data_IF_303924464277
#
_entry.id   IF_303924464277
#
_cell.length_a   1.000
_cell.length_b   1.000
_cell.length_c   1.000
_cell.angle_alpha   90.00
_cell.angle_beta   90.00
_cell.angle_gamma   90.00
#
_symmetry.space_group_name_H-M   'P 1'
#
loop_
_entity.id
_entity.type
_entity.pdbx_description
1 polymer ?
#
# COMPACT_ATOMS: atom_id res chain seq x y z
N UNK A 1 -2.66 26.66 11.00
CA UNK A 1 -2.72 25.98 9.65
C UNK A 1 -1.77 26.09 8.52
N UNK A 2 -1.83 27.18 7.82
CA UNK A 2 -0.38 27.16 6.92
C UNK A 2 1.13 26.77 7.58
N UNK A 3 1.33 27.30 8.86
CA UNK A 3 3.00 26.58 9.12
C UNK A 3 2.74 25.38 9.78
N UNK A 4 1.23 24.62 9.79
CA UNK A 4 1.16 23.26 9.99
C UNK A 4 1.80 22.42 8.56
N UNK A 5 0.73 22.85 7.59
CA UNK A 5 1.21 22.03 6.42
C UNK A 5 2.17 22.44 5.60
N UNK A 6 3.32 23.72 6.45
CA UNK A 6 4.44 24.36 5.29
C UNK A 6 4.97 22.91 5.91
N UNK A 7 5.33 22.64 7.49
CA UNK A 7 6.00 21.96 8.31
C UNK A 7 6.08 20.33 7.64
N UNK A 8 4.98 20.12 7.64
CA UNK A 8 4.25 18.52 7.02
C UNK A 8 4.74 18.40 5.74
N UNK A 9 4.69 19.11 4.58
CA UNK A 9 5.19 19.45 3.47
C UNK A 9 6.92 19.19 3.47
N UNK A 10 7.88 19.99 4.41
CA UNK A 10 8.78 19.75 4.57
C UNK A 10 9.32 18.68 4.58
N UNK A 11 8.48 18.10 5.83
CA UNK A 11 9.11 16.86 6.52
C UNK A 11 8.16 15.51 5.26
N UNK A 12 7.50 15.76 4.43
CA UNK A 12 7.34 14.77 3.75
C UNK A 12 8.45 15.00 2.36
N UNK A 13 8.79 16.15 2.17
CA UNK A 13 10.13 16.05 1.22
C UNK A 13 11.07 15.87 1.20
N UNK A 14 11.91 16.03 2.68
CA UNK A 14 12.85 15.15 3.35
C UNK A 14 12.97 13.90 3.79
N UNK A 15 11.53 13.47 3.71
CA UNK A 15 11.01 11.81 3.57
C UNK A 15 11.68 10.89 2.11
N UNK A 16 11.29 11.52 1.43
CA UNK A 16 11.06 11.51 -0.38
C UNK A 16 12.46 11.70 -0.61
N UNK A 17 13.18 12.34 0.09
CA UNK A 17 14.60 12.72 -0.60
C UNK A 17 15.65 11.51 0.11
N UNK A 18 15.55 10.98 1.76
CA UNK A 18 15.89 10.20 1.84
C UNK A 18 15.73 8.70 2.04
N UNK A 19 14.41 8.18 0.95
CA UNK A 19 14.00 7.30 0.52
C UNK A 19 14.76 7.29 -0.83
N UNK A 20 15.24 8.80 -1.71
CA UNK A 20 15.86 8.12 -2.65
C UNK A 20 17.16 7.82 -2.56
N UNK A 21 17.88 8.37 -1.82
CA UNK A 21 18.82 8.45 -0.83
C UNK A 21 19.28 6.83 -0.84
N UNK A 22 18.25 5.68 -0.14
CA UNK A 22 18.57 4.41 -0.09
C UNK A 22 18.01 4.05 -1.56
N UNK A 23 17.21 4.55 -2.22
CA UNK A 23 16.97 3.36 -3.16
C UNK A 23 17.93 3.47 -4.31
N UNK A 24 19.16 4.58 -3.99
CA UNK A 24 19.84 4.76 -5.07
C UNK A 24 21.16 4.21 -4.51
N UNK A 25 21.08 3.97 -3.01
CA UNK A 25 22.06 2.95 -2.18
C UNK A 25 21.68 1.25 -2.80
N UNK A 26 20.54 1.29 -2.97
CA UNK A 26 20.04 -0.11 -3.30
C UNK A 26 20.47 -0.64 -5.02
N UNK A 27 20.42 0.52 -5.57
CA UNK A 27 20.30 0.16 -6.99
C UNK A 27 22.46 0.01 -7.21
N UNK A 28 23.17 0.49 -6.70
CA UNK A 28 24.79 0.61 -5.59
C UNK A 28 25.30 -0.90 -4.83
N UNK A 29 24.08 -1.58 -4.93
CA UNK A 29 24.54 -2.87 -3.70
C UNK A 29 25.15 -3.99 -4.43
N UNK A 30 25.18 -4.90 -5.66
CA UNK A 30 25.06 -5.36 -6.54
C UNK A 30 26.93 -5.37 -7.05
N UNK A 31 27.60 -6.31 -6.92
CA UNK A 31 29.33 -6.00 -7.74
C UNK A 31 28.93 -5.80 -8.80
N UNK A 32 29.74 -4.84 -9.63
CA UNK A 32 29.53 -4.24 -11.30
C UNK A 32 29.00 -3.30 -11.02
N UNK A 33 29.03 -2.63 -12.43
CA UNK A 33 27.70 -1.63 -12.54
C UNK A 33 26.47 -2.20 -13.35
N UNK A 34 26.01 -1.28 -13.72
CA UNK A 34 24.47 -1.52 -14.43
C UNK A 34 24.65 -1.63 -16.13
N UNK A 35 25.79 -1.23 -16.98
CA UNK A 35 26.21 -2.01 -17.77
C UNK A 35 26.76 -2.97 -17.93
N UNK A 36 27.83 -3.55 -16.86
CA UNK A 36 27.95 -5.25 -16.69
C UNK A 36 27.08 -5.99 -16.74
N UNK A 37 25.85 -5.41 -15.61
CA UNK A 37 24.40 -6.21 -15.94
C UNK A 37 23.92 -6.44 -17.21
N UNK A 38 23.88 -5.75 -17.56
CA UNK A 38 23.05 -5.41 -19.31
C UNK A 38 24.22 -5.82 -19.96
N UNK A 39 25.54 -5.94 -20.12
CA UNK A 39 26.06 -6.75 -21.41
C UNK A 39 26.37 -8.07 -20.85
N UNK A 40 26.17 -8.71 -19.60
CA UNK A 40 25.96 -10.22 -19.35
C UNK A 40 24.60 -10.47 -20.07
N UNK A 41 23.67 -9.91 -19.72
CA UNK A 41 22.08 -10.34 -20.53
C UNK A 41 22.40 -10.61 -21.84
N UNK A 42 23.24 -9.47 -22.47
CA UNK A 42 22.92 -8.88 -24.05
C UNK A 42 23.59 -10.66 -24.49
N UNK A 43 24.86 -10.95 -23.92
CA UNK A 43 25.65 -12.05 -24.24
C UNK A 43 24.83 -13.13 -24.18
N UNK A 44 23.95 -13.26 -23.20
CA UNK A 44 23.08 -14.45 -22.60
C UNK A 44 22.14 -14.57 -23.67
N UNK A 45 21.97 -13.55 -24.90
CA UNK A 45 20.70 -13.23 -25.17
C UNK A 45 21.40 -14.09 -26.92
N UNK A 46 23.05 -14.06 -26.73
CA UNK A 46 23.37 -13.80 -28.72
C UNK A 46 23.60 -12.91 -28.92
N UNK A 47 23.63 -11.40 -28.08
CA UNK A 47 23.65 -10.53 -28.83
C UNK A 47 25.19 -9.86 -27.85
N UNK A 48 25.84 -9.45 -29.44
CA UNK A 48 27.52 -8.89 -28.40
C UNK A 48 27.63 -7.35 -28.33
N UNK A 49 27.64 -6.79 -27.50
CA UNK A 49 27.94 -5.50 -27.25
C UNK A 49 30.33 -5.18 -27.21
N UNK A 50 30.08 -4.24 -27.88
CA UNK A 50 31.38 -4.30 -27.96
C UNK A 50 32.16 -3.09 -26.99
N UNK A 51 33.29 -3.36 -26.43
CA UNK A 51 33.90 -2.68 -25.53
C UNK A 51 33.46 -1.09 -25.72
N UNK A 52 33.72 -0.31 -27.01
CA UNK A 52 33.32 0.67 -27.28
C UNK A 52 31.97 1.11 -27.07
N UNK A 53 30.83 0.00 -27.10
CA UNK A 53 29.66 0.75 -26.92
C UNK A 53 29.28 0.77 -25.53
N UNK A 54 29.79 -0.27 -24.64
CA UNK A 54 29.78 -0.52 -23.61
C UNK A 54 30.70 0.93 -22.50
N UNK A 55 31.57 1.08 -23.13
CA UNK A 55 32.10 2.52 -22.29
C UNK A 55 31.39 3.86 -22.98
N UNK A 56 30.77 3.98 -23.61
CA UNK A 56 29.98 4.96 -24.36
C UNK A 56 28.61 5.04 -23.53
N UNK A 57 27.96 3.70 -22.84
CA UNK A 57 26.87 3.55 -22.14
C UNK A 57 27.62 4.21 -21.46
N UNK A 58 28.58 3.71 -20.50
CA UNK A 58 29.28 4.07 -18.68
C UNK A 58 28.93 5.32 -19.11
N UNK A 59 29.93 6.53 -19.89
CA UNK A 59 29.63 7.80 -20.21
C UNK A 59 27.95 8.26 -19.86
N UNK A 60 27.22 8.14 -20.98
CA UNK A 60 26.36 8.43 -20.97
C UNK A 60 25.61 8.51 -19.68
N UNK A 61 25.30 7.00 -18.72
CA UNK A 61 24.58 6.69 -17.79
C UNK A 61 25.48 7.48 -16.41
N UNK A 62 27.02 7.90 -16.85
CA UNK A 62 27.89 9.05 -15.61
C UNK A 62 28.88 7.97 -14.56
N UNK A 63 28.61 6.46 -15.01
CA UNK A 63 29.02 5.36 -13.79
C UNK A 63 30.41 5.93 -13.70
N UNK A 64 31.10 6.87 -14.96
CA UNK A 64 32.67 6.63 -14.46
C UNK A 64 32.84 7.93 -13.47
N UNK A 65 32.00 9.00 -13.16
CA UNK A 65 31.80 9.56 -12.39
C UNK A 65 31.43 9.42 -10.72
N UNK A 66 32.15 10.09 -9.81
CA UNK A 66 32.16 9.98 -8.37
C UNK A 66 30.73 9.63 -8.23
N UNK A 67 30.28 8.80 -6.92
CA UNK A 67 28.82 8.23 -6.60
C UNK A 67 27.83 9.28 -6.56
N UNK A 68 28.58 10.55 -5.61
CA UNK A 68 27.62 11.49 -5.45
C UNK A 68 26.81 12.43 -6.85
N UNK A 69 27.67 12.25 -7.56
CA UNK A 69 27.33 12.35 -9.21
C UNK A 69 26.52 11.80 -10.03
N UNK A 70 26.68 10.35 -9.63
CA UNK A 70 25.77 9.73 -10.37
C UNK A 70 24.34 9.72 -9.67
N UNK A 71 24.62 10.20 -7.96
CA UNK A 71 22.97 10.29 -7.64
C UNK A 71 21.97 11.38 -8.08
N UNK A 72 22.38 12.82 -8.43
CA UNK A 72 22.35 13.40 -8.76
C UNK A 72 21.79 13.73 -10.21
N UNK A 73 22.37 12.90 -11.41
CA UNK A 73 22.57 12.56 -12.33
C UNK A 73 20.85 11.58 -12.34
N UNK A 74 21.05 10.84 -11.89
CA UNK A 74 19.60 9.39 -11.63
C UNK A 74 18.81 10.43 -10.95
N UNK A 75 18.70 11.32 -10.06
CA UNK A 75 17.96 11.86 -9.41
C UNK A 75 17.18 12.73 -10.43
N UNK A 76 18.00 13.56 -11.58
CA UNK A 76 17.34 14.26 -12.54
C UNK A 76 16.77 13.73 -13.83
N UNK A 77 16.75 12.17 -13.65
CA UNK A 77 16.52 11.60 -14.72
C UNK A 77 14.73 11.15 -14.08
N UNK A 78 15.21 11.08 -12.69
CA UNK A 78 13.60 10.33 -12.18
C UNK A 78 12.58 11.48 -12.38
N UNK A 79 13.38 12.88 -11.74
CA UNK A 79 12.30 13.98 -11.92
C UNK A 79 11.74 14.06 -13.26
N UNK A 80 12.25 13.54 -13.85
CA UNK A 80 12.13 13.55 -16.02
C UNK A 80 10.90 12.46 -15.83
N UNK A 81 10.83 11.56 -14.69
CA UNK A 81 9.95 10.08 -15.54
C UNK A 81 10.69 9.01 -16.32
N UNK A 82 12.15 9.72 -16.01
CA UNK A 82 13.19 8.17 -16.61
C UNK A 82 13.32 7.62 -15.55
N UNK A 83 13.36 6.30 -15.60
CA UNK A 83 13.79 5.37 -14.34
C UNK A 83 14.75 4.54 -14.82
N UNK A 84 15.45 4.10 -15.97
CA UNK A 84 15.91 3.34 -16.76
C UNK A 84 15.90 2.99 -17.34
N UNK A 85 16.41 1.59 -17.78
CA UNK A 85 15.59 0.20 -18.59
C UNK A 85 15.85 -0.73 -17.55
N UNK A 86 14.64 -1.94 -17.35
CA UNK A 86 14.71 -3.08 -16.97
C UNK A 86 14.71 -4.36 -17.89
N UNK A 87 15.75 -4.63 -17.13
CA UNK A 87 17.19 -5.67 -17.69
C UNK A 87 16.65 -7.20 -17.95
N UNK A 88 15.48 -7.50 -17.40
CA UNK A 88 15.09 -8.45 -17.34
C UNK A 88 14.35 -8.51 -18.66
N UNK A 89 13.83 -7.36 -18.80
CA UNK A 89 12.47 -7.26 -20.17
C UNK A 89 13.02 -6.59 -20.68
N UNK A 90 14.02 -5.97 -20.90
CA UNK A 90 14.82 -4.74 -22.52
C UNK A 90 13.75 -3.74 -22.75
N UNK A 91 13.16 -3.26 -21.78
CA UNK A 91 11.54 -1.97 -21.40
C UNK A 91 12.11 -1.09 -20.68
N UNK A 92 11.72 0.29 -20.91
CA UNK A 92 12.03 1.00 -19.96
C UNK A 92 11.14 0.44 -18.50
N UNK A 93 11.84 0.83 -17.35
CA UNK A 93 11.33 0.69 -16.19
C UNK A 93 9.54 1.11 -16.15
N UNK A 94 9.53 2.31 -16.77
CA UNK A 94 8.06 3.14 -16.91
C UNK A 94 6.97 2.31 -17.15
N UNK A 95 7.06 2.06 -18.06
CA UNK A 95 6.37 0.65 -18.95
C UNK A 95 6.27 -0.75 -17.85
N UNK A 96 7.47 -1.30 -17.51
CA UNK A 96 7.11 -2.13 -16.77
C UNK A 96 5.89 -2.11 -15.17
N UNK A 97 6.00 -0.91 -14.65
CA UNK A 97 5.74 -0.61 -13.27
C UNK A 97 4.26 -0.21 -14.03
N UNK A 98 4.46 0.83 -14.88
CA UNK A 98 3.20 1.23 -15.30
C UNK A 98 1.48 0.55 -14.79
N UNK A 99 0.67 0.13 -15.29
CA UNK A 99 -0.05 -0.95 -14.77
C UNK A 99 -0.09 -1.40 -14.08
N UNK A 100 1.08 -2.14 -13.14
CA UNK A 100 1.12 -3.23 -12.07
C UNK A 100 0.63 -1.86 -10.76
N UNK A 101 1.87 -0.70 -11.12
CA UNK A 101 0.79 0.24 -9.70
C UNK A 101 -0.01 0.99 -9.60
N UNK A 102 -1.21 1.07 -10.84
CA UNK A 102 -2.23 0.90 -10.92
C UNK A 102 -2.87 -0.14 -9.83
N UNK A 103 -2.74 -1.30 -10.30
CA UNK A 103 -3.65 -2.32 -9.96
C UNK A 103 -2.77 -2.53 -7.97
N UNK A 104 -1.66 -2.14 -8.05
CA UNK A 104 -1.22 -2.49 -6.30
C UNK A 104 -2.25 -1.00 -6.05
N UNK A 105 -2.40 0.00 -6.19
CA UNK A 105 -3.33 1.04 -6.04
C UNK A 105 -4.67 0.78 -5.65
N UNK A 106 -5.16 -0.01 -6.54
CA UNK A 106 -6.71 -0.65 -6.95
C UNK A 106 -6.74 -1.01 -5.50
N UNK A 107 -6.01 -2.49 -5.90
CA UNK A 107 -6.40 -3.35 -4.75
C UNK A 107 -5.81 -2.60 -2.83
N UNK A 108 -4.85 -1.76 -2.77
CA UNK A 108 -4.75 -1.03 -1.63
C UNK A 108 -5.70 -0.71 -0.83
N UNK A 109 -6.37 0.36 -1.90
CA UNK A 109 -7.92 1.56 -1.52
C UNK A 109 -8.89 0.29 -1.72
N UNK A 110 -9.24 -0.80 -2.29
CA UNK A 110 -10.24 -1.59 -1.55
C UNK A 110 -10.17 -2.09 -0.34
N UNK A 111 -8.90 -2.70 -0.58
CA UNK A 111 -8.57 -3.12 0.92
C UNK A 111 -8.62 -2.35 2.49
N UNK A 112 -8.17 -0.73 2.21
CA UNK A 112 -8.57 0.11 3.26
C UNK A 112 -10.18 0.62 2.82
N UNK A 113 -11.12 0.44 1.99
CA UNK A 113 -12.52 0.66 1.97
C UNK A 113 -13.21 -0.80 2.49
N UNK A 114 -12.71 -1.95 2.19
CA UNK A 114 -13.36 -3.16 2.97
C UNK A 114 -12.90 -3.14 4.64
N UNK A 115 -11.57 -3.17 4.71
CA UNK A 115 -11.47 -2.72 6.18
C UNK A 115 -12.05 -2.34 7.03
N UNK A 116 -12.05 -0.90 6.84
CA UNK A 116 -12.82 0.02 7.27
C UNK A 116 -15.03 -0.10 7.30
N UNK A 117 -15.06 -0.35 5.82
CA UNK A 117 -16.40 -0.69 5.95
C UNK A 117 -17.13 -2.24 6.83
N UNK A 118 -16.21 -2.98 7.36
CA UNK A 118 -16.33 -4.13 8.29
C UNK A 118 -15.87 -3.89 9.77
N UNK A 119 -14.64 -2.70 9.75
CA UNK A 119 -14.04 -2.73 11.36
C UNK A 119 -15.44 -1.79 11.94
N UNK A 120 -15.78 -0.61 11.15
CA UNK A 120 -16.25 0.53 11.90
C UNK A 120 -18.02 0.08 12.28
N UNK A 121 -18.44 -0.97 11.88
CA UNK A 121 -20.04 -1.26 11.92
C UNK A 121 -19.67 -2.17 12.93
N UNK A 122 -18.99 -3.29 12.93
CA UNK A 122 -18.44 -4.52 13.76
C UNK A 122 -17.66 -3.76 15.00
N UNK A 123 -17.07 -2.88 14.91
CA UNK A 123 -16.52 -2.51 16.42
C UNK A 123 -17.32 -1.77 17.29
N UNK A 124 -18.39 -0.72 16.05
CA UNK A 124 -19.80 0.21 17.18
C UNK A 124 -20.54 -0.98 17.82
N UNK A 125 -20.65 -1.74 17.24
CA UNK A 125 -21.95 -2.56 17.75
C UNK A 125 -21.11 -3.67 18.76
N UNK A 126 -19.33 -3.93 18.67
CA UNK A 126 -19.22 -4.61 19.89
C UNK A 126 -19.41 -3.71 21.19
N UNK A 127 -18.82 -2.39 21.39
CA UNK A 127 -18.59 -1.82 22.43
C UNK A 127 -20.08 -1.12 22.74
N UNK A 128 -20.89 -0.89 22.25
CA UNK A 128 -22.50 -0.54 22.52
C UNK A 128 -22.86 -1.99 23.21
N UNK A 129 -22.56 -2.95 22.66
CA UNK A 129 -23.56 -3.90 23.09
C UNK A 129 -22.29 -5.34 23.80
N UNK A 130 -21.32 -4.82 24.30
CA UNK A 130 -20.14 -5.23 25.52
C UNK A 130 -20.90 -6.49 25.82
N UNK A 131 -20.32 -7.34 25.94
CA UNK A 131 -20.43 -9.09 26.66
C UNK A 131 -21.31 -9.80 25.94
N UNK A 132 -22.25 -8.69 24.48
CA UNK A 132 -23.16 -9.67 23.77
C UNK A 132 -22.79 -11.00 23.21
N UNK A 133 -23.54 -11.79 22.87
CA UNK A 133 -23.16 -13.34 21.98
C UNK A 133 -22.32 -12.47 20.47
N UNK A 134 -22.42 -11.27 20.15
CA UNK A 134 -22.45 -10.82 18.88
C UNK A 134 -20.50 -10.10 19.25
N UNK A 135 -20.48 -9.39 20.17
CA UNK A 135 -19.51 -8.87 20.45
C UNK A 135 -18.10 -9.95 20.64
N UNK A 136 -18.41 -11.41 21.48
CA UNK A 136 -17.79 -12.61 21.33
C UNK A 136 -17.13 -13.08 20.13
N UNK A 137 -18.18 -12.99 19.19
CA UNK A 137 -17.99 -13.33 17.96
C UNK A 137 -17.38 -12.81 17.06
N UNK A 138 -17.71 -11.40 17.25
CA UNK A 138 -16.68 -10.83 16.85
C UNK A 138 -15.33 -10.21 17.12
N UNK A 139 -14.87 -10.63 18.71
CA UNK A 139 -13.65 -11.14 18.89
C UNK A 139 -13.10 -12.13 18.82
N UNK A 140 -13.90 -13.13 18.52
CA UNK A 140 -12.96 -14.58 18.32
C UNK A 140 -12.66 -14.49 17.06
N UNK A 141 -13.36 -14.28 15.89
CA UNK A 141 -13.00 -13.66 14.39
C UNK A 141 -12.08 -12.95 14.09
N UNK A 142 -11.76 -11.55 15.08
CA UNK A 142 -10.83 -11.05 14.98
C UNK A 142 -9.62 -11.78 15.22
N UNK A 143 -9.90 -12.00 16.57
CA UNK A 143 -8.29 -13.12 17.08
C UNK A 143 -8.08 -13.92 16.11
N UNK A 144 -9.01 -14.67 15.38
CA UNK A 144 -8.45 -16.03 14.50
C UNK A 144 -8.31 -14.73 13.02
N UNK A 145 -8.15 -13.91 12.70
CA UNK A 145 -8.07 -13.42 11.29
C UNK A 145 -6.57 -12.50 11.90
N UNK A 146 -6.00 -12.29 13.36
CA UNK A 146 -5.12 -12.36 13.79
C UNK A 146 -4.10 -13.23 13.67
N UNK A 147 -4.18 -14.29 14.19
CA UNK A 147 -3.67 -15.86 13.90
C UNK A 147 -3.26 -16.54 13.02
N UNK A 148 -3.89 -16.32 11.71
CA UNK A 148 -3.64 -17.18 10.49
C UNK A 148 -3.13 -16.23 9.51
N UNK A 149 -2.28 -16.12 9.03
CA UNK A 149 -1.18 -16.02 8.04
C UNK A 149 -1.96 -15.91 6.62
N UNK A 150 -1.96 -14.21 6.26
CA UNK A 150 -3.11 -13.87 5.01
C UNK A 150 -2.72 -14.81 3.85
N UNK A 151 -1.15 -15.13 3.55
CA UNK A 151 -0.91 -16.51 2.17
C UNK A 151 -1.64 -17.43 2.56
N UNK A 152 -1.28 -18.18 3.91
CA UNK A 152 -2.43 -19.14 4.43
C UNK A 152 -3.56 -19.57 4.00
N UNK A 153 -4.44 -18.03 4.61
CA UNK A 153 -5.69 -18.01 4.16
C UNK A 153 -6.40 -18.41 2.57
N UNK A 154 -5.23 -17.42 1.86
CA UNK A 154 -5.26 -17.14 0.67
C UNK A 154 -5.33 -18.37 0.13
N UNK A 155 -4.16 -19.42 0.35
CA UNK A 155 -4.22 -20.61 -0.13
C UNK A 155 -4.89 -21.61 0.32
N UNK A 156 -6.27 -21.96 1.33
CA UNK A 156 -7.08 -22.62 1.79
C UNK A 156 -8.51 -21.75 0.92
N UNK A 157 -8.40 -20.38 0.84
CA UNK A 157 -9.60 -19.91 0.01
C UNK A 157 -9.54 -20.47 -1.58
N UNK A 158 -8.41 -20.70 -2.20
CA UNK A 158 -8.10 -21.17 -3.33
C UNK A 158 -8.38 -22.42 -3.74
N UNK A 159 -7.84 -22.96 -2.79
CA UNK A 159 -8.42 -24.70 -2.07
C UNK A 159 -9.94 -25.25 -2.59
N UNK A 160 -10.51 -24.49 -1.85
CA UNK A 160 -12.13 -24.53 -1.50
C UNK A 160 -12.46 -24.24 -2.91
N UNK A 161 -12.33 -22.82 -3.02
CA UNK A 161 -12.84 -22.17 -4.40
C UNK A 161 -12.90 -22.90 -5.75
N UNK A 162 -11.17 -23.70 -6.01
CA UNK A 162 -11.73 -24.42 -6.85
C UNK A 162 -12.07 -25.88 -6.71
N UNK A 163 -12.23 -26.43 -5.91
CA UNK A 163 -12.72 -27.85 -4.93
C UNK A 163 -14.50 -27.75 -5.08
N UNK A 164 -15.12 -26.35 -4.32
CA UNK A 164 -16.36 -26.87 -4.05
C UNK A 164 -17.25 -26.14 -5.23
N UNK A 165 -16.43 -24.56 -5.89
CA UNK A 165 -16.97 -24.26 -6.90
C UNK A 165 -16.54 -23.95 -7.96
N UNK A 166 -15.92 -24.80 -8.40
CA UNK A 166 -15.28 -24.97 -9.76
C UNK A 166 -14.63 -23.55 -10.29
N UNK A 167 -14.23 -22.79 -9.21
CA UNK A 167 -13.71 -20.85 -9.27
C UNK A 167 -12.64 -20.79 -9.21
N UNK A 168 -11.82 -20.18 -10.45
CA UNK A 168 -10.71 -19.43 -10.24
C UNK A 168 -10.53 -18.43 -9.59
N UNK A 169 -10.01 -18.55 -8.23
CA UNK A 169 -10.21 -17.31 -7.37
C UNK A 169 -8.85 -16.54 -7.53
N UNK A 170 -7.94 -16.67 -8.01
CA UNK A 170 -6.25 -16.06 -8.63
C UNK A 170 -7.01 -15.09 -10.00
N UNK A 171 -5.69 -14.02 -9.57
CA UNK A 171 -6.05 -13.00 -10.49
C UNK A 171 -7.14 -11.80 -10.09
N UNK A 172 -6.66 -10.44 -10.81
CA UNK A 172 -7.49 -9.01 -11.00
C UNK A 172 -8.62 -9.36 -12.13
N UNK A 173 -8.30 -10.47 -12.91
CA UNK A 173 -9.44 -10.49 -14.30
C UNK A 173 -9.53 -11.74 -15.06
N UNK A 174 -11.31 -12.07 -15.15
CA UNK A 174 -11.29 -13.28 -16.13
C UNK A 174 -10.21 -12.77 -16.78
N UNK A 175 -10.27 -14.38 -17.05
CA UNK A 175 -8.95 -15.03 -18.74
C UNK A 175 -9.34 -14.12 -19.75
N UNK A 176 -10.65 -13.71 -20.32
CA UNK A 176 -11.26 -12.80 -20.99
C UNK A 176 -10.66 -11.80 -21.48
N UNK A 177 -10.36 -11.00 -20.15
CA UNK A 177 -9.61 -9.42 -19.51
C UNK A 177 -8.56 -9.11 -19.26
N UNK A 178 -7.63 -10.87 -18.94
CA UNK A 178 -6.61 -10.21 -18.84
C UNK A 178 -6.03 -9.63 -19.13
N UNK A 179 -5.60 -10.27 -21.20
CA UNK A 179 -4.44 -8.80 -21.81
C UNK A 179 -5.74 -7.83 -22.84
N UNK A 180 -7.26 -8.25 -22.66
CA UNK A 180 -8.27 -6.83 -23.05
C UNK A 180 -7.53 -5.53 -23.27
N UNK A 181 -7.45 -4.49 -24.02
CA UNK A 181 -7.90 -3.03 -23.54
C UNK A 181 -8.37 -2.60 -22.57
N UNK A 182 -8.15 -1.08 -21.97
CA UNK A 182 -8.88 -0.74 -21.02
C UNK A 182 -10.44 -0.84 -21.54
N UNK A 183 -11.64 -1.02 -21.32
CA UNK A 183 -12.64 -0.57 -21.28
C UNK A 183 -13.47 -0.67 -19.81
N UNK A 184 -14.88 -0.19 -19.80
CA UNK A 184 -16.06 -0.46 -18.75
C UNK A 184 -16.34 -1.73 -18.60
N UNK A 185 -16.07 -2.63 -19.42
CA UNK A 185 -16.54 -3.87 -19.00
C UNK A 185 -15.01 -5.00 -18.58
N UNK A 186 -14.01 -4.47 -18.67
CA UNK A 186 -13.04 -4.57 -17.93
C UNK A 186 -12.62 -3.72 -16.51
N UNK A 187 -13.10 -2.43 -16.22
CA UNK A 187 -13.23 -1.84 -15.17
C UNK A 187 -14.39 -2.26 -14.18
N UNK A 188 -15.53 -3.11 -14.73
CA UNK A 188 -16.21 -3.71 -14.23
C UNK A 188 -15.95 -5.34 -13.61
N UNK A 189 -15.23 -5.86 -14.44
CA UNK A 189 -14.52 -6.95 -14.09
C UNK A 189 -13.56 -7.12 -12.62
N UNK A 190 -12.58 -6.25 -12.85
CA UNK A 190 -11.79 -6.08 -12.09
C UNK A 190 -12.79 -5.56 -10.78
N UNK A 191 -13.72 -4.45 -10.78
CA UNK A 191 -14.69 -4.37 -9.30
C UNK A 191 -14.80 -5.91 -8.90
N UNK A 192 -15.34 -7.09 -9.50
CA UNK A 192 -15.80 -7.89 -9.41
C UNK A 192 -14.53 -8.81 -8.42
N UNK A 193 -13.56 -9.03 -9.31
CA UNK A 193 -12.59 -9.93 -8.55
C UNK A 193 -11.69 -8.73 -7.31
N UNK A 194 -11.84 -7.49 -7.27
CA UNK A 194 -10.69 -6.91 -6.00
C UNK A 194 -11.60 -7.62 -4.95
N UNK A 195 -12.81 -7.52 -4.51
CA UNK A 195 -13.31 -8.36 -2.96
C UNK A 195 -12.72 -9.17 -2.14
N UNK A 196 -12.14 -10.42 -2.92
CA UNK A 196 -11.49 -11.43 -2.07
C UNK A 196 -10.30 -11.13 -1.81
N UNK A 197 -9.13 -10.78 -2.76
CA UNK A 197 -7.64 -9.77 -2.54
C UNK A 197 -7.88 -8.99 -1.64
N UNK A 198 -8.66 -8.19 -1.56
CA UNK A 198 -9.08 -6.90 -0.64
C UNK A 198 -9.55 -7.62 1.07
N UNK A 199 -10.06 -8.56 1.07
CA UNK A 199 -10.49 -9.12 2.15
C UNK A 199 -9.88 -9.85 2.70
N UNK A 200 -8.60 -10.46 2.23
CA UNK A 200 -7.63 -11.41 2.80
C UNK A 200 -6.30 -10.49 2.88
N UNK A 201 -6.26 -9.52 2.20
CA UNK A 201 -5.09 -8.68 2.63
C UNK A 201 -5.42 -7.70 4.17
N UNK A 202 -6.97 -7.18 3.70
CA UNK A 202 -7.78 -6.41 4.74
C UNK A 202 -8.10 -6.94 6.28
N UNK A 203 -8.00 -8.40 6.39
CA UNK A 203 -8.11 -9.06 7.36
C UNK A 203 -7.45 -9.39 9.06
N UNK A 204 -6.20 -8.96 8.93
CA UNK A 204 -5.56 -8.66 9.98
C UNK A 204 -5.63 -7.38 10.35
N UNK A 205 -5.58 -5.78 9.65
CA UNK A 205 -6.44 -4.78 9.67
C UNK A 205 -7.25 -4.49 10.35
N UNK A 206 -8.54 -5.55 9.71
CA UNK A 206 -10.02 -5.06 10.24
C UNK A 206 -9.85 -5.72 11.40
N UNK A 207 -9.38 -6.57 11.79
CA UNK A 207 -9.01 -7.39 13.28
C UNK A 207 -8.95 -6.07 14.29
N UNK A 208 -7.60 -5.95 13.37
CA UNK A 208 -7.06 -4.70 14.49
C UNK A 208 -7.91 -3.66 14.65
N UNK A 209 -8.21 -2.85 13.78
CA UNK A 209 -9.40 -1.40 13.80
C UNK A 209 -10.70 -1.77 14.62
N UNK A 210 -11.14 -3.49 14.41
CA UNK A 210 -12.32 -3.14 15.43
C UNK A 210 -12.05 -3.09 16.28
N UNK A 211 -10.90 -4.05 17.58
CA UNK A 211 -10.82 -3.65 19.07
C UNK A 211 -9.96 -2.09 19.06
N UNK A 212 -9.43 -1.30 18.11
CA UNK A 212 -9.10 -0.22 18.38
C UNK A 212 -10.75 0.91 18.48
N UNK A 213 -11.55 0.37 17.58
CA UNK A 213 -12.66 1.40 17.52
C UNK A 213 -13.35 1.26 19.01
N UNK A 214 -13.47 -0.63 19.02
CA UNK A 214 -14.56 -0.85 20.43
C UNK A 214 -13.70 -0.37 21.68
N UNK A 215 -12.24 -0.23 21.74
CA UNK A 215 -11.74 0.15 23.33
C UNK A 215 -11.99 2.14 23.34
N UNK A 216 -12.14 2.30 22.14
CA UNK A 216 -11.78 3.88 21.62
C UNK A 216 -13.39 4.68 22.68
N UNK A 217 -14.21 3.53 21.41
CA UNK A 217 -15.82 4.03 21.92
C UNK A 217 -16.39 3.93 23.49
N UNK A 218 -15.80 2.76 23.69
CA UNK A 218 -16.14 2.35 25.62
C UNK A 218 -15.54 3.47 26.75
N UNK A 219 -14.59 4.06 26.02
CA UNK A 219 -13.94 5.07 27.03
C UNK A 219 -14.89 6.52 26.38
N UNK A 220 -14.92 6.58 25.44
CA UNK A 220 -15.79 8.07 24.82
C UNK A 220 -17.44 7.78 25.59
N UNK A 221 -17.33 6.63 25.43
CA UNK A 221 -19.26 6.55 26.14
C UNK A 221 -19.03 6.87 27.62
N UNK A 222 -18.37 7.04 27.74
CA UNK A 222 -17.86 7.37 29.71
C UNK A 222 -17.67 8.56 30.20
N UNK A 223 -17.85 9.80 29.30
CA UNK A 223 -17.53 10.57 28.96
C UNK A 223 -18.52 11.85 29.45
N UNK A 224 -18.26 12.85 30.25
CA UNK A 224 -19.59 13.72 30.75
C UNK A 224 -20.42 14.19 29.50
N UNK A 225 -19.80 14.80 28.29
CA UNK A 225 -20.49 15.11 27.77
C UNK A 225 -21.33 14.39 26.70
N UNK A 226 -21.22 13.06 26.82
CA UNK A 226 -22.24 11.86 26.41
C UNK A 226 -23.74 11.63 27.46
N UNK A 227 -23.03 11.49 28.85
CA UNK A 227 -24.01 11.82 29.98
C UNK A 227 -24.97 13.12 29.48
N UNK A 228 -24.46 14.02 29.71
CA UNK A 228 -25.16 15.08 29.37
C UNK A 228 -26.29 14.88 28.29
N UNK A 229 -25.71 14.74 27.18
CA UNK A 229 -26.42 14.60 25.64
C UNK A 229 -27.46 13.92 25.93
N UNK A 230 -27.59 12.59 26.99
CA UNK A 230 -28.25 11.36 27.40
C UNK A 230 -29.02 12.45 27.63
N UNK A 231 -28.72 12.78 29.15
CA UNK A 231 -29.74 13.02 30.13
C UNK A 231 -30.61 14.66 29.46
N UNK A 232 -30.72 15.27 28.44
CA UNK A 232 -30.92 16.25 27.13
C UNK A 232 -32.14 15.60 26.19
N UNK A 233 -32.63 14.04 26.36
CA UNK A 233 -33.70 13.16 25.81
C UNK A 233 -32.70 13.14 24.27
N UNK A 234 -31.29 13.17 23.69
CA UNK A 234 -31.18 12.24 22.65
C UNK A 234 -31.42 10.96 22.46
N UNK A 235 -32.18 10.70 21.31
CA UNK A 235 -32.07 9.32 21.08
C UNK A 235 -30.73 8.62 20.83
N UNK A 236 -30.80 7.53 21.37
CA UNK A 236 -29.38 6.96 22.05
C UNK A 236 -28.23 6.66 20.42
N UNK A 237 -28.70 6.12 19.13
CA UNK A 237 -28.44 5.86 18.18
C UNK A 237 -27.65 7.41 17.37
N UNK A 238 -28.65 8.63 17.57
CA UNK A 238 -28.12 9.35 17.39
C UNK A 238 -26.93 10.31 17.93
N UNK A 239 -27.20 10.20 19.27
CA UNK A 239 -25.93 10.01 20.45
C UNK A 239 -24.54 10.06 20.27
N UNK A 240 -25.14 8.70 20.20
CA UNK A 240 -24.12 7.51 19.87
C UNK A 240 -22.60 7.96 18.60
N UNK A 241 -23.51 7.86 17.30
CA UNK A 241 -23.04 8.65 15.76
C UNK A 241 -22.63 9.67 15.86
N UNK A 242 -23.45 11.36 16.50
CA UNK A 242 -22.96 12.26 16.40
C UNK A 242 -21.45 12.75 17.00
N UNK A 243 -21.55 12.36 18.64
CA UNK A 243 -20.88 12.73 19.55
C UNK A 243 -19.53 11.73 19.72
N UNK A 244 -19.58 10.48 20.53
CA UNK A 244 -18.66 9.81 20.27
C UNK A 244 -18.19 8.78 19.31
N UNK A 245 -18.89 8.17 18.32
CA UNK A 245 -18.44 7.74 17.26
C UNK A 245 -17.15 9.08 16.47
N UNK A 246 -17.41 9.97 16.57
CA UNK A 246 -16.94 10.63 16.01
C UNK A 246 -15.30 11.00 16.42
N UNK A 247 -15.23 11.33 17.58
CA UNK A 247 -13.60 10.91 18.62
C UNK A 247 -13.24 9.82 18.01
N UNK A 248 -13.66 8.57 18.38
CA UNK A 248 -13.18 7.18 18.39
C UNK A 248 -12.95 6.95 17.10
N UNK A 249 -13.46 7.63 15.78
CA UNK A 249 -12.47 7.83 14.12
C UNK A 249 -11.13 8.15 14.09
N UNK A 250 -10.68 8.88 15.19
CA UNK A 250 -9.41 9.56 14.99
C UNK A 250 -8.82 8.06 14.76
N UNK A 251 -8.17 7.51 15.50
CA UNK A 251 -7.52 6.39 15.35
C UNK A 251 -7.27 5.74 13.71
N UNK A 252 -8.73 5.73 13.38
CA UNK A 252 -9.20 5.22 11.94
C UNK A 252 -8.36 6.57 10.76
N UNK A 253 -8.69 7.69 10.63
CA UNK A 253 -7.97 8.58 10.12
C UNK A 253 -6.22 8.24 10.15
N UNK A 254 -5.99 8.09 11.20
CA UNK A 254 -4.33 7.85 11.44
C UNK A 254 -3.91 6.36 10.50
N UNK A 255 -5.00 5.56 10.56
CA UNK A 255 -4.24 4.35 10.05
C UNK A 255 -3.93 4.13 8.23
N UNK A 256 -4.88 5.09 7.64
CA UNK A 256 -4.79 5.15 6.52
C UNK A 256 -3.14 5.13 5.87
N UNK A 257 -2.26 6.45 6.76
CA UNK A 257 -0.60 6.74 6.71
C UNK A 257 0.00 5.04 6.59
N UNK A 258 -0.31 4.55 7.54
CA UNK A 258 0.60 3.10 7.35
C UNK A 258 -0.10 1.76 6.61
N UNK A 259 -1.89 1.82 6.36
CA UNK A 259 -2.29 1.05 5.49
C UNK A 259 -1.85 0.67 4.48
N UNK A 260 -1.31 1.81 3.76
CA UNK A 260 -0.85 1.48 2.11
C UNK A 260 0.68 1.28 1.77
N UNK A 261 1.38 1.25 2.91
CA UNK A 261 2.90 0.78 2.90
C UNK A 261 2.65 -0.35 3.12
N UNK A 262 2.22 -0.98 4.49
CA UNK A 262 1.32 -2.41 4.84
C UNK A 262 0.81 -3.54 3.70
N UNK A 263 -0.40 -2.92 3.23
CA UNK A 263 -0.77 -3.66 2.24
C UNK A 263 0.07 -3.79 1.06
N UNK A 264 0.78 -2.78 0.36
CA UNK A 264 1.71 -3.41 -0.47
C UNK A 264 2.90 -4.05 0.00
N UNK A 265 4.17 -3.81 0.97
CA UNK A 265 4.71 -4.91 1.43
C UNK A 265 4.37 -5.83 1.93
N UNK A 266 3.66 -6.11 2.68
CA UNK A 266 2.63 -7.19 3.10
C UNK A 266 2.04 -8.10 2.19
N UNK A 267 1.87 -7.48 1.28
CA UNK A 267 0.73 -8.19 -0.07
C UNK A 267 1.65 -9.22 -0.90
N UNK A 268 2.97 -8.87 -0.82
CA UNK A 268 4.06 -9.64 -1.92
C UNK A 268 3.94 -11.28 -1.88
N UNK A 269 3.58 -12.19 -0.77
CA UNK A 269 3.78 -13.10 -0.81
C UNK A 269 1.73 -13.34 -1.02
N UNK A 270 1.11 -12.89 -0.55
CA UNK A 270 -0.39 -13.23 -1.00
C UNK A 270 -0.20 -12.81 -2.26
N UNK A 271 0.39 -12.04 -3.24
CA UNK A 271 -0.14 -11.03 -3.83
C UNK A 271 0.65 -12.36 -5.42
N UNK A 272 2.07 -13.21 -4.35
CA UNK A 272 2.34 -14.08 -5.38
C UNK A 272 1.35 -15.26 -5.84
N UNK A 273 0.52 -15.47 -4.27
CA UNK A 273 0.15 -16.82 -4.33
C UNK A 273 -1.65 -16.68 -4.90
N UNK A 274 -2.11 -15.45 -5.11
CA UNK A 274 -3.30 -15.20 -6.28
C UNK A 274 -3.03 -14.93 -7.48
N UNK A 275 -2.04 -14.86 -7.45
CA UNK A 275 -1.39 -14.27 -9.48
C UNK A 275 -1.51 -13.06 -9.32
N UNK A 276 -1.24 -11.95 -8.13
CA UNK A 276 -1.89 -10.85 -8.68
C UNK A 276 -1.42 -9.76 -9.32
N UNK A 277 -1.35 -9.04 -10.41
CA UNK A 277 -0.59 -8.52 -11.28
C UNK A 277 0.24 -6.98 -10.85
N UNK A 278 0.47 -6.83 -9.63
CA UNK A 278 0.78 -6.04 -8.62
C UNK A 278 2.52 -5.48 -8.32
N UNK A 279 2.61 -4.74 -8.17
CA UNK A 279 4.16 -3.97 -7.78
C UNK A 279 4.83 -5.45 -6.75
N UNK A 280 5.01 -5.95 -5.85
CA UNK A 280 4.91 -6.67 -4.89
C UNK A 280 5.83 -7.87 -5.92
N UNK A 281 5.13 -8.88 -6.37
CA UNK A 281 5.79 -10.05 -7.03
C UNK A 281 6.80 -9.30 -8.27
N UNK A 282 6.89 -8.05 -8.48
CA UNK A 282 7.70 -7.66 -9.63
C UNK A 282 8.69 -7.38 -8.85
N UNK A 283 8.94 -6.43 -7.55
CA UNK A 283 9.83 -5.98 -6.74
C UNK A 283 10.88 -7.81 -6.41
N UNK A 284 9.79 -8.21 -5.94
CA UNK A 284 10.65 -10.05 -5.90
C UNK A 284 11.43 -10.46 -6.88
N UNK A 285 10.76 -10.18 -8.68
CA UNK A 285 11.62 -11.04 -9.63
C UNK A 285 12.66 -9.99 -9.71
N UNK A 286 12.63 -8.65 -9.50
CA UNK A 286 13.73 -7.28 -9.96
C UNK A 286 14.83 -7.90 -9.06
N UNK A 287 14.55 -7.80 -7.91
CA UNK A 287 15.49 -8.39 -6.50
C UNK A 287 16.56 -9.36 -7.11
N UNK A 288 15.63 -10.92 -7.28
CA UNK A 288 16.48 -12.39 -7.78
C UNK A 288 16.85 -11.69 -9.00
N UNK A 289 16.57 -11.27 -10.29
CA UNK A 289 17.51 -10.82 -11.43
C UNK A 289 18.48 -10.01 -11.28
N UNK A 290 18.80 -9.66 -10.00
CA UNK A 290 19.19 -8.54 -9.94
C UNK A 290 19.60 -6.84 -10.83
N UNK A 291 18.21 -7.05 -10.81
CA UNK A 291 17.47 -5.84 -11.63
C UNK A 291 17.53 -4.37 -10.72
N UNK A 292 18.61 -3.83 -10.60
CA UNK A 292 18.44 -3.04 -9.12
C UNK A 292 18.33 -1.30 -9.46
N UNK A 293 17.83 -1.32 -11.29
CA UNK A 293 17.04 0.48 -11.64
C UNK A 293 15.51 -0.33 -11.43
N UNK A 294 15.02 -1.58 -11.42
CA UNK A 294 13.55 -1.59 -11.26
C UNK A 294 13.34 -1.97 -10.06
N UNK A 295 14.16 -2.11 -9.09
CA UNK A 295 14.17 -2.64 -7.61
C UNK A 295 13.91 -1.09 -6.95
N UNK A 296 15.33 -0.80 -7.01
CA UNK A 296 15.18 0.59 -6.95
C UNK A 296 14.35 1.52 -7.12
N UNK A 297 13.81 1.86 -7.89
CA UNK A 297 12.74 2.73 -8.67
C UNK A 297 11.00 1.67 -7.91
N UNK A 298 11.06 0.70 -7.76
CA UNK A 298 9.78 0.56 -6.93
C UNK A 298 10.06 0.90 -5.35
N UNK A 299 11.07 0.82 -4.54
CA UNK A 299 11.21 1.11 -3.60
C UNK A 299 11.13 2.87 -3.32
N UNK A 300 11.65 3.53 -4.13
CA UNK A 300 11.33 4.83 -4.13
C UNK A 300 9.92 5.29 -4.46
N UNK A 301 9.04 4.84 -5.45
CA UNK A 301 7.80 4.88 -5.31
C UNK A 301 7.37 4.27 -4.20
N UNK A 302 7.00 2.97 -3.56
CA UNK A 302 6.29 2.31 -2.22
C UNK A 302 6.99 4.04 -1.58
N UNK A 303 7.66 4.43 -1.32
CA UNK A 303 8.41 5.61 -0.30
C UNK A 303 7.82 6.70 -0.46
N UNK A 304 7.50 7.23 -1.88
CA UNK A 304 6.84 7.76 -2.66
C UNK A 304 4.81 7.84 -1.78
N UNK A 305 4.64 6.49 -2.25
CA UNK A 305 3.06 6.34 -1.65
C UNK A 305 2.83 6.23 -0.50
N UNK A 306 3.83 6.16 0.18
CA UNK A 306 3.84 5.85 2.02
C UNK A 306 3.39 7.44 2.36
N UNK A 307 4.70 8.23 1.76
CA UNK A 307 4.65 9.83 2.44
C UNK A 307 3.09 10.44 1.62
N UNK A 308 2.13 9.98 0.78
CA UNK A 308 1.47 10.30 -0.30
C UNK A 308 0.55 9.75 1.21
N UNK A 309 0.11 8.39 1.23
CA UNK A 309 -0.64 7.91 2.44
C UNK A 309 -0.48 8.64 4.00
N UNK A 310 0.88 9.40 4.10
CA UNK A 310 1.05 9.71 5.49
C UNK A 310 0.04 11.15 5.21
N UNK A 311 -0.06 11.98 4.29
CA UNK A 311 -0.48 13.17 3.88
C UNK A 311 -1.67 13.04 4.03
N UNK A 312 -1.95 11.99 3.37
CA UNK A 312 -3.57 12.26 3.50
C UNK A 312 -4.30 11.56 4.92
N UNK A 313 -3.72 11.15 5.68
CA UNK A 313 -4.06 10.40 7.24
C UNK A 313 -3.90 12.00 7.50
N UNK A 314 -3.06 12.68 7.98
CA UNK A 314 -2.74 13.96 8.14
C UNK A 314 -3.93 15.08 7.99
N UNK A 315 -4.75 14.54 6.56
CA UNK A 315 -5.64 15.69 6.43
C UNK A 315 -6.77 14.92 6.89
N UNK A 316 -6.91 13.97 7.05
CA UNK A 316 -8.25 13.36 7.22
C UNK A 316 -8.31 13.40 8.83
N UNK A 317 -7.84 13.53 9.45
CA UNK A 317 -6.83 13.70 10.78
C UNK A 317 -7.68 15.37 10.79
N UNK A 318 -7.32 16.54 10.20
CA UNK A 318 -7.46 17.55 10.65
C UNK A 318 -9.04 18.02 10.19
N UNK A 319 -9.67 17.27 9.34
CA UNK A 319 -11.51 16.73 8.97
C UNK A 319 -11.88 16.57 10.09
N UNK A 320 -11.66 15.27 10.83
CA UNK A 320 -12.65 14.86 11.38
C UNK A 320 -12.55 15.45 12.97
N UNK A 321 -10.95 16.11 13.55
CA UNK A 321 -10.76 16.89 14.37
C UNK A 321 -10.53 18.21 14.60
N UNK A 322 -10.98 18.99 14.38
CA UNK A 322 -10.59 20.42 14.32
C UNK A 322 -9.74 20.71 15.55
N UNK A 323 -9.60 20.34 16.53
CA UNK A 323 -8.49 20.46 17.99
C UNK A 323 -7.16 20.80 17.67
N UNK A 324 -6.91 19.36 16.31
CA UNK A 324 -5.59 19.39 15.70
C UNK A 324 -4.84 21.14 15.12
N UNK A 325 -5.84 21.56 14.64
CA UNK A 325 -5.77 23.13 14.52
C UNK A 325 -5.36 24.05 15.09
N UNK A 326 -5.68 23.62 16.28
CA UNK A 326 -5.43 24.62 17.65
C UNK A 326 -3.83 24.29 18.22
N UNK A 327 -3.59 23.28 18.16
CA UNK A 327 -1.39 23.10 18.22
C UNK A 327 -1.16 23.61 17.88
N UNK A 328 -0.99 23.79 17.10
CA UNK A 328 0.19 24.27 15.51
C UNK A 328 0.14 25.74 15.89
N UNK A 329 -0.50 26.27 17.29
CA UNK A 329 -0.47 27.58 17.49
C UNK A 329 0.58 28.21 18.79
N UNK A 330 1.25 27.61 19.14
CA UNK A 330 2.05 27.27 20.30
C UNK A 330 3.92 27.30 20.01
#
# INVERSE_FOLDING_TARGET
MLAYLVRRLFLAVLTVWAVSVLSFVVIQLPPGDYITSYIAQMSASGSFVSAQEAEALRQQYGLDKPVWVQYLRWMKLVLQGKFGMAVEWGRPVSEVIGDRLWMTMAVSVAAIILTWALALPIGIYSAVRQYSIGDYIATFIGFAGLAVPSFMLALVLMYFGFTLFNMNIGGLFSDEFAQARWSLAKAWDLIKHLPLPAAILGLAGTAQLIRIMRANLLDELRRPYVVTARARGLGEWRLILKYPVRVALNPFASTVGYLLPYVVSGSIIVSLVLSLPTVGPLLLRALIAQDMFLAGTIVLLLGVMTVIGTLLSDLLLMVIDPRIRLEGRK
#
